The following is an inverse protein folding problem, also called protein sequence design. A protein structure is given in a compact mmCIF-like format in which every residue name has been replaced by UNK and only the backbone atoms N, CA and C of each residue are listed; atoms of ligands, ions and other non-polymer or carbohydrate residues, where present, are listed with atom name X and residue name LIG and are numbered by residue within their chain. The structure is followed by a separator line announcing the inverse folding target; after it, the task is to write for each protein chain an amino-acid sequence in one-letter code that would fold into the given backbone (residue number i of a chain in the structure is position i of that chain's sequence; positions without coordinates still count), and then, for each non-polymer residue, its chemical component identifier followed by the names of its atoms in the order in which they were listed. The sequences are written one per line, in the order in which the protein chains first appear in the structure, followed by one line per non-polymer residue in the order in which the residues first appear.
data_IF_797680351111
#
_entry.id   IF_797680351111
#
_cell.length_a   1.000
_cell.length_b   1.000
_cell.length_c   1.000
_cell.angle_alpha   90.00
_cell.angle_beta   90.00
_cell.angle_gamma   90.00
#
_symmetry.space_group_name_H-M   'P 1'
#
loop_
_entity.id
_entity.type
_entity.pdbx_description
1 polymer ?
#
# COMPACT_ATOMS: atom_id res chain seq x y z
N UNK A 1 -18.72 37.82 42.26
CA UNK A 1 -19.06 36.28 41.47
C UNK A 1 -21.16 36.94 40.92
N UNK A 2 -20.66 37.00 39.72
CA UNK A 2 -21.66 37.23 38.66
C UNK A 2 -22.82 36.68 38.81
N UNK A 3 -23.96 36.63 40.08
CA UNK A 3 -25.17 35.64 39.51
C UNK A 3 -25.83 35.76 38.62
N UNK A 4 -25.57 34.64 37.47
CA UNK A 4 -26.06 34.64 36.03
C UNK A 4 -25.06 33.56 35.63
N UNK A 5 -23.90 33.79 35.37
CA UNK A 5 -23.30 33.10 34.47
C UNK A 5 -23.53 31.26 34.88
N UNK A 6 -23.01 30.87 36.36
CA UNK A 6 -23.26 29.44 36.78
C UNK A 6 -24.77 29.14 35.79
N UNK A 7 -25.68 30.23 35.82
CA UNK A 7 -26.98 28.84 35.20
C UNK A 7 -26.92 29.29 33.80
N UNK A 8 -26.27 29.95 33.34
CA UNK A 8 -25.85 29.51 31.67
C UNK A 8 -25.27 29.04 31.15
N UNK A 9 -24.30 28.98 31.95
CA UNK A 9 -23.06 27.72 31.44
C UNK A 9 -23.80 26.07 31.62
N UNK A 10 -24.58 26.17 33.40
CA UNK A 10 -25.48 24.90 33.54
C UNK A 10 -26.59 24.76 32.28
N UNK A 11 -27.20 25.73 31.86
CA UNK A 11 -28.17 25.63 30.48
C UNK A 11 -27.19 25.22 29.49
N UNK A 12 -26.14 25.59 29.10
CA UNK A 12 -24.83 25.10 27.68
C UNK A 12 -24.42 23.59 28.01
N UNK A 13 -24.48 23.20 29.20
CA UNK A 13 -23.84 22.10 29.82
C UNK A 13 -25.08 21.06 29.21
N UNK A 14 -25.87 21.28 29.65
CA UNK A 14 -27.44 20.65 29.54
C UNK A 14 -28.02 20.21 28.27
N UNK A 15 -27.66 21.05 26.93
CA UNK A 15 -27.74 21.72 25.75
C UNK A 15 -26.42 20.49 25.15
N UNK A 16 -25.75 20.43 25.55
CA UNK A 16 -24.11 19.80 25.20
C UNK A 16 -24.24 18.31 25.13
N UNK A 17 -24.73 18.17 26.48
CA UNK A 17 -25.05 16.49 27.06
C UNK A 17 -26.32 15.74 26.38
N UNK A 18 -27.29 16.59 25.88
CA UNK A 18 -28.56 16.32 24.85
C UNK A 18 -27.85 15.94 23.65
N UNK A 19 -26.96 16.95 23.13
CA UNK A 19 -26.81 16.41 21.80
C UNK A 19 -25.32 16.08 21.77
N UNK A 20 -24.50 15.30 22.85
CA UNK A 20 -23.65 14.29 22.85
C UNK A 20 -24.72 13.05 22.93
N UNK A 21 -25.69 12.95 23.67
CA UNK A 21 -26.58 11.96 23.58
C UNK A 21 -27.33 11.57 22.16
N UNK A 22 -27.32 12.60 21.56
CA UNK A 22 -28.24 12.30 20.27
C UNK A 22 -27.22 12.04 18.76
N UNK A 23 -25.75 12.39 19.42
CA UNK A 23 -24.92 12.06 18.54
C UNK A 23 -24.56 10.48 18.42
N UNK A 24 -24.29 10.01 19.55
CA UNK A 24 -23.87 8.28 19.69
C UNK A 24 -25.09 8.19 19.30
N UNK A 25 -26.53 7.57 19.89
CA UNK A 25 -27.26 7.39 19.33
C UNK A 25 -27.33 7.60 17.99
N UNK A 26 -27.35 8.59 16.87
CA UNK A 26 -27.04 8.61 15.48
C UNK A 26 -26.06 7.68 15.23
N UNK A 27 -24.64 7.74 15.42
CA UNK A 27 -23.52 6.97 15.32
C UNK A 27 -24.02 5.33 15.61
N UNK A 28 -24.62 5.05 16.51
CA UNK A 28 -24.82 3.45 16.90
C UNK A 28 -26.12 3.01 15.90
N UNK A 29 -27.06 3.87 15.44
CA UNK A 29 -27.63 3.06 14.82
C UNK A 29 -26.75 3.20 13.53
N UNK A 30 -26.48 4.41 12.78
CA UNK A 30 -25.70 3.97 11.28
C UNK A 30 -24.53 2.82 11.56
N UNK A 31 -24.22 2.78 12.54
CA UNK A 31 -23.48 0.96 12.63
C UNK A 31 -23.84 0.18 12.51
N UNK A 32 -25.02 0.33 13.16
CA UNK A 32 -26.11 -0.87 12.90
C UNK A 32 -26.61 -1.67 11.74
N UNK A 33 -26.99 -0.13 11.45
CA UNK A 33 -26.94 -0.05 9.73
C UNK A 33 -26.44 -1.12 8.98
N UNK A 34 -25.09 -0.43 8.64
CA UNK A 34 -23.86 -0.47 8.27
C UNK A 34 -24.00 -2.48 8.31
N UNK A 35 -23.61 -2.83 9.65
CA UNK A 35 -23.62 -3.92 10.60
C UNK A 35 -24.72 -4.99 9.63
N UNK A 36 -25.79 -4.48 9.69
CA UNK A 36 -26.52 -5.44 8.65
C UNK A 36 -26.91 -5.62 7.02
N UNK A 37 -26.14 -4.16 7.10
CA UNK A 37 -25.78 -4.51 5.07
C UNK A 37 -24.61 -5.81 5.20
N UNK A 38 -23.78 -5.78 5.77
CA UNK A 38 -22.61 -6.68 5.56
C UNK A 38 -23.00 -8.05 5.81
N UNK A 39 -24.16 -8.08 6.96
CA UNK A 39 -24.71 -9.43 7.29
C UNK A 39 -25.67 -9.78 6.47
N UNK A 40 -26.26 -8.92 5.14
CA UNK A 40 -27.37 -10.01 4.19
C UNK A 40 -26.32 -10.18 3.11
N UNK A 41 -26.79 -11.86 2.63
CA UNK A 41 -26.62 -11.73 1.37
C UNK A 41 -27.15 -11.85 0.32
N UNK A 42 -26.39 -10.88 -0.96
CA UNK A 42 -26.79 -10.46 -1.62
C UNK A 42 -27.70 -11.13 -2.57
N UNK A 43 -28.44 -10.75 -2.36
CA UNK A 43 -29.74 -10.90 -3.02
C UNK A 43 -31.03 -9.21 -3.39
N UNK A 44 -30.67 -8.63 -4.10
CA UNK A 44 -31.08 -7.45 -4.84
C UNK A 44 -31.12 -6.13 -3.69
N UNK A 45 -30.76 -4.98 -4.23
CA UNK A 45 -30.86 -3.77 -4.23
C UNK A 45 -30.10 -3.44 -2.97
N UNK A 46 -28.88 -3.70 -2.25
CA UNK A 46 -28.14 -2.82 -1.29
C UNK A 46 -27.62 -1.55 -1.86
N UNK A 47 -26.93 -1.07 -3.83
CA UNK A 47 -26.78 0.14 -4.23
C UNK A 47 -27.78 1.08 -4.26
N UNK A 48 -29.11 1.13 -3.49
CA UNK A 48 -29.15 3.13 -3.70
C UNK A 48 -28.05 3.40 -2.69
N UNK A 49 -27.48 3.26 -3.43
CA UNK A 49 -26.00 4.34 -3.56
C UNK A 49 -26.36 5.87 -2.72
N UNK A 50 -25.91 6.40 -1.68
CA UNK A 50 -25.98 8.06 -1.36
C UNK A 50 -26.08 8.42 -2.41
N UNK A 51 -26.92 9.13 -3.36
CA UNK A 51 -26.22 10.18 -4.46
C UNK A 51 -25.10 10.09 -4.85
N UNK A 52 -24.75 8.70 -5.56
CA UNK A 52 -22.95 9.10 -5.56
C UNK A 52 -22.87 10.66 -6.44
N UNK A 53 -22.16 11.24 -5.69
CA UNK A 53 -21.94 12.99 -6.50
C UNK A 53 -21.37 12.73 -8.04
N UNK A 54 -22.11 12.79 -8.90
CA UNK A 54 -21.46 11.85 -10.12
C UNK A 54 -20.11 12.34 -10.70
N UNK A 55 -19.02 13.34 -10.01
CA UNK A 55 -17.98 13.42 -10.83
C UNK A 55 -17.43 12.32 -9.78
N UNK A 56 -17.54 11.41 -8.33
CA UNK A 56 -17.25 10.43 -7.84
C UNK A 56 -17.10 9.10 -8.80
N UNK A 57 -18.45 9.03 -9.33
CA UNK A 57 -18.64 7.86 -10.33
C UNK A 57 -17.62 7.72 -11.41
N UNK A 58 -17.83 9.10 -12.04
CA UNK A 58 -16.90 9.47 -13.02
C UNK A 58 -15.20 8.96 -12.47
N UNK A 59 -15.29 9.43 -11.84
CA UNK A 59 -13.55 9.52 -11.07
C UNK A 59 -13.15 7.79 -10.77
N UNK A 60 -13.93 7.05 -10.51
CA UNK A 60 -14.27 6.07 -10.28
C UNK A 60 -14.40 4.49 -11.18
N UNK A 61 -14.89 5.51 -12.15
CA UNK A 61 -14.59 4.59 -13.81
C UNK A 61 -13.30 4.99 -14.34
N UNK A 62 -12.64 5.95 -13.94
CA UNK A 62 -11.49 6.58 -14.60
C UNK A 62 -10.07 6.08 -14.04
N UNK A 63 -10.25 5.71 -12.88
CA UNK A 63 -9.82 4.55 -11.35
C UNK A 63 -9.57 3.23 -11.94
N UNK A 64 -10.54 2.62 -12.32
CA UNK A 64 -10.78 1.28 -12.83
C UNK A 64 -9.98 1.14 -14.40
N UNK A 65 -10.06 1.97 -15.39
CA UNK A 65 -9.89 2.23 -16.53
C UNK A 65 -8.21 2.22 -16.62
N UNK A 66 -7.47 3.21 -15.69
CA UNK A 66 -6.03 3.47 -15.45
C UNK A 66 -5.32 1.78 -14.58
N UNK A 67 -6.22 1.56 -13.87
CA UNK A 67 -5.95 0.09 -13.11
C UNK A 67 -5.52 -0.69 -14.38
N UNK A 68 -6.58 -0.75 -14.83
CA UNK A 68 -6.71 -1.97 -16.07
C UNK A 68 -5.41 -1.75 -17.49
N UNK A 69 -4.95 -0.30 -17.76
CA UNK A 69 -4.14 -0.25 -17.73
C UNK A 69 -3.03 -0.88 -18.01
N UNK A 70 -2.70 -0.07 -16.43
CA UNK A 70 -1.25 -1.02 -15.63
C UNK A 70 -1.21 -2.24 -15.65
N UNK A 71 -2.14 -3.32 -15.47
CA UNK A 71 -2.28 -4.37 -14.98
C UNK A 71 -1.50 -5.07 -16.75
N UNK A 72 -2.14 -4.23 -17.87
CA UNK A 72 -1.69 -4.90 -19.25
C UNK A 72 -0.13 -4.20 -19.61
N UNK A 73 0.14 -3.54 -19.14
CA UNK A 73 1.62 -2.53 -19.24
C UNK A 73 2.42 -3.61 -18.58
N UNK A 74 2.05 -4.01 -17.12
CA UNK A 74 2.78 -4.95 -16.23
C UNK A 74 3.16 -6.69 -16.66
N UNK A 75 2.23 -6.99 -17.39
CA UNK A 75 2.38 -7.86 -18.07
C UNK A 75 3.35 -8.13 -19.17
N UNK A 76 2.83 -7.27 -19.84
CA UNK A 76 3.82 -7.07 -21.23
C UNK A 76 5.57 -6.97 -20.65
N UNK A 77 5.56 -6.08 -19.68
CA UNK A 77 6.62 -5.99 -18.81
C UNK A 77 7.43 -7.20 -18.39
N UNK A 78 6.68 -8.17 -17.98
CA UNK A 78 7.03 -9.48 -17.07
C UNK A 78 7.50 -10.27 -18.26
N UNK A 79 6.40 -10.21 -19.51
CA UNK A 79 6.61 -11.34 -20.84
C UNK A 79 8.00 -10.78 -21.13
N UNK A 80 8.47 -9.56 -21.77
CA UNK A 80 9.66 -8.76 -22.01
C UNK A 80 10.81 -9.49 -21.40
N UNK A 81 10.46 -9.36 -19.87
CA UNK A 81 11.52 -9.48 -18.94
C UNK A 81 12.09 -11.28 -19.15
N UNK A 82 11.30 -12.01 -19.29
CA UNK A 82 10.96 -13.79 -18.95
C UNK A 82 11.79 -14.00 -20.84
N UNK A 83 11.53 -13.20 -21.63
CA UNK A 83 12.49 -13.44 -23.04
C UNK A 83 13.68 -12.81 -23.14
N UNK A 84 13.91 -11.59 -21.96
CA UNK A 84 15.19 -10.93 -21.73
C UNK A 84 16.15 -12.26 -20.99
N UNK A 85 15.57 -12.54 -20.02
CA UNK A 85 16.44 -13.77 -18.94
C UNK A 85 16.77 -14.77 -19.87
N UNK A 86 15.40 -15.58 -20.46
CA UNK A 86 15.87 -16.57 -21.57
C UNK A 86 17.23 -16.22 -22.30
N UNK A 87 17.31 -15.21 -23.35
CA UNK A 87 18.11 -14.58 -24.38
C UNK A 87 19.56 -14.52 -23.63
N UNK A 88 19.69 -14.05 -22.12
CA UNK A 88 20.83 -14.10 -21.30
C UNK A 88 21.09 -15.44 -20.87
N UNK A 89 20.48 -16.81 -20.57
CA UNK A 89 21.02 -17.54 -20.37
C UNK A 89 21.45 -18.33 -21.55
N UNK A 90 20.87 -18.52 -22.93
CA UNK A 90 21.57 -18.46 -23.80
C UNK A 90 22.70 -17.98 -24.31
N UNK A 91 23.20 -16.79 -24.23
CA UNK A 91 23.72 -16.16 -24.39
C UNK A 91 25.30 -16.35 -23.16
N UNK A 92 24.63 -16.88 -21.95
CA UNK A 92 25.75 -16.97 -21.13
C UNK A 92 26.14 -18.54 -21.54
N UNK A 93 25.33 -19.82 -21.77
CA UNK A 93 25.75 -20.67 -22.08
C UNK A 93 26.68 -20.80 -23.41
N UNK A 94 26.41 -19.98 -24.52
CA UNK A 94 27.28 -19.92 -25.77
C UNK A 94 29.06 -19.37 -25.47
N UNK A 95 28.64 -18.51 -24.40
CA UNK A 95 30.21 -18.04 -23.80
C UNK A 95 30.91 -18.87 -23.15
N UNK A 96 30.27 -19.45 -22.11
CA UNK A 96 31.05 -21.03 -21.45
C UNK A 96 31.23 -21.92 -22.65
N UNK A 97 30.84 -22.61 -23.67
CA UNK A 97 31.17 -23.37 -24.42
C UNK A 97 32.12 -22.92 -25.03
N UNK A 98 32.21 -21.66 -25.36
CA UNK A 98 33.46 -21.14 -26.02
C UNK A 98 34.59 -21.27 -25.47
N UNK A 99 34.68 -20.88 -23.63
CA UNK A 99 35.14 -20.65 -22.82
C UNK A 99 35.60 -22.26 -21.91
N UNK A 100 35.14 -23.24 -22.94
CA UNK A 100 35.41 -25.01 -22.70
C UNK A 100 34.99 -25.53 -21.00
N UNK A 101 33.94 -24.41 -19.87
CA UNK A 101 33.55 -24.06 -18.59
C UNK A 101 32.14 -25.45 -18.20
N UNK A 102 32.38 -26.45 -19.26
CA UNK A 102 31.26 -27.68 -19.03
C UNK A 102 30.86 -28.34 -17.84
N UNK A 103 32.21 -28.30 -17.14
CA UNK A 103 32.35 -29.52 -16.48
C UNK A 103 32.00 -28.89 -14.58
N UNK A 104 31.86 -28.19 -14.35
CA UNK A 104 32.39 -27.33 -12.93
C UNK A 104 31.03 -26.89 -12.16
N UNK A 105 29.98 -27.10 -12.17
CA UNK A 105 28.67 -26.87 -12.09
C UNK A 105 27.83 -27.68 -11.36
N UNK A 106 28.05 -29.18 -11.44
CA UNK A 106 27.33 -30.36 -11.25
C UNK A 106 27.77 -31.35 -10.45
N UNK A 107 28.82 -30.98 -9.73
CA UNK A 107 29.46 -32.06 -9.01
C UNK A 107 29.56 -31.14 -7.72
N UNK A 108 28.89 -31.66 -6.52
CA UNK A 108 28.76 -31.05 -5.34
C UNK A 108 29.96 -31.51 -4.41
N UNK A 109 30.41 -30.59 -3.85
CA UNK A 109 31.32 -30.94 -2.49
C UNK A 109 30.73 -29.88 -1.37
N UNK A 110 29.84 -29.92 -1.02
CA UNK A 110 29.60 -29.92 0.10
C UNK A 110 30.04 -31.64 1.61
N UNK A 111 31.16 -31.76 1.64
CA UNK A 111 31.25 -32.71 2.92
C UNK A 111 32.69 -32.58 3.25
N UNK A 112 32.55 -31.80 4.01
CA UNK A 112 33.80 -31.52 5.33
C UNK A 112 32.82 -30.92 6.27
N UNK A 113 32.04 -32.19 7.13
CA UNK A 113 32.15 -31.82 8.78
C UNK A 113 33.33 -31.85 9.57
N UNK A 114 33.20 -30.03 10.33
CA UNK A 114 34.48 -30.69 11.67
C UNK A 114 33.94 -29.01 12.28
N UNK A 115 33.37 -28.52 12.73
CA UNK A 115 33.17 -27.99 14.21
C UNK A 115 33.81 -26.36 14.12
N UNK A 116 32.76 -25.40 14.14
CA UNK A 116 32.20 -24.60 14.75
C UNK A 116 30.99 -24.16 15.72
N UNK A 117 30.80 -23.92 16.80
CA UNK A 117 29.53 -23.91 17.39
C UNK A 117 28.69 -22.98 16.89
N UNK A 118 27.26 -23.41 17.41
CA UNK A 118 25.63 -22.52 17.30
C UNK A 118 26.78 -20.73 17.53
N UNK A 119 26.77 -19.85 16.99
CA UNK A 119 26.95 -18.75 17.42
C UNK A 119 25.57 -18.26 18.06
N UNK A 120 24.97 -18.36 18.82
CA UNK A 120 24.09 -18.20 20.10
C UNK A 120 23.46 -16.72 19.42
N UNK A 121 21.87 -16.99 18.60
CA UNK A 121 21.12 -15.62 18.29
C UNK A 121 20.80 -14.77 19.33
N UNK A 122 21.82 -13.99 20.15
CA UNK A 122 21.53 -12.86 21.51
C UNK A 122 19.87 -11.91 20.24
N UNK A 123 19.17 -12.46 20.58
CA UNK A 123 17.70 -11.42 20.84
C UNK A 123 18.16 -10.60 21.76
N UNK A 124 18.27 -9.28 21.57
CA UNK A 124 18.48 -7.87 21.89
C UNK A 124 18.45 -7.09 21.32
N UNK A 125 16.99 -6.17 22.00
CA UNK A 125 16.51 -5.42 21.40
C UNK A 125 17.27 -4.37 21.46
N UNK A 126 17.34 -3.32 20.05
CA UNK A 126 17.28 -1.68 20.05
C UNK A 126 16.66 -1.05 18.79
N UNK A 127 15.43 -1.19 18.48
CA UNK A 127 14.69 0.09 19.00
C UNK A 127 15.27 1.25 17.93
N UNK A 128 14.35 1.51 16.70
CA UNK A 128 13.80 2.43 16.28
C UNK A 128 14.95 3.58 16.03
N UNK A 129 16.01 3.90 14.31
CA UNK A 129 16.04 5.19 14.21
C UNK A 129 15.45 5.61 12.77
N UNK A 130 14.97 5.73 12.29
CA UNK A 130 14.38 6.56 11.05
C UNK A 130 14.93 7.68 11.02
N UNK A 131 16.50 8.10 11.04
CA UNK A 131 16.98 10.00 10.73
C UNK A 131 17.68 9.28 9.02
N UNK A 132 16.80 10.05 8.60
CA UNK A 132 17.57 11.01 7.49
C UNK A 132 18.61 10.82 6.50
N UNK A 133 18.23 10.29 5.49
CA UNK A 133 18.87 10.03 4.21
C UNK A 133 18.14 10.80 3.55
N UNK A 134 17.78 12.24 3.56
CA UNK A 134 17.96 13.18 3.15
C UNK A 134 18.95 13.99 2.39
N UNK A 135 20.11 13.65 1.34
CA UNK A 135 20.98 14.70 1.02
C UNK A 135 20.31 16.06 0.75
N UNK A 136 20.77 17.03 1.73
CA UNK A 136 20.36 18.56 1.49
C UNK A 136 20.69 19.31 0.01
N UNK A 137 21.84 18.58 -0.72
CA UNK A 137 22.05 19.11 -1.87
C UNK A 137 22.01 18.60 -3.26
N UNK A 138 20.21 17.80 -3.47
CA UNK A 138 19.74 17.97 -4.87
C UNK A 138 19.01 19.21 -5.10
N UNK A 139 19.40 20.18 -5.98
CA UNK A 139 18.96 21.18 -6.55
C UNK A 139 17.22 20.34 -7.47
N UNK A 140 16.33 21.64 -7.27
CA UNK A 140 15.32 21.06 -7.85
C UNK A 140 15.43 21.05 -9.48
N UNK A 141 14.64 19.74 -9.81
CA UNK A 141 14.65 19.40 -11.15
C UNK A 141 13.62 20.90 -11.89
N UNK A 142 14.47 21.67 -12.61
CA UNK A 142 13.69 22.55 -13.17
C UNK A 142 13.49 21.80 -14.93
N UNK A 143 12.40 21.27 -15.08
CA UNK A 143 11.89 20.72 -16.29
C UNK A 143 11.85 21.82 -17.14
N UNK A 144 12.81 21.92 -18.24
CA UNK A 144 12.63 23.01 -19.10
C UNK A 144 11.44 23.02 -20.29
N UNK A 145 10.76 24.07 -20.83
CA UNK A 145 9.47 24.43 -20.91
C UNK A 145 9.66 23.58 -22.56
N UNK A 146 8.53 22.96 -23.10
CA UNK A 146 8.79 22.61 -24.22
C UNK A 146 8.94 23.39 -25.24
N UNK A 147 9.32 23.49 -26.39
CA UNK A 147 10.56 24.24 -27.50
C UNK A 147 8.80 24.67 -28.55
N UNK A 148 7.82 25.83 -28.38
CA UNK A 148 7.38 26.16 -29.70
C UNK A 148 7.70 26.00 -31.06
N UNK A 149 7.45 25.34 -31.94
CA UNK A 149 7.28 25.53 -33.18
C UNK A 149 7.34 24.06 -33.57
#
# INVERSE_FOLDING_TARGET
MIPGEGSALDLAARRLERAVANLEQKIAAERAERARVVAQPASGDLFEAPVADAAVVEKAAQLAADLEAARVRERALEEAGEQASEALGRAIAEIRAALGDESLIGEGVHDDEEGAAPAEFSDDETEDDPEALYDEDDPPFDPDPPAKA
#
